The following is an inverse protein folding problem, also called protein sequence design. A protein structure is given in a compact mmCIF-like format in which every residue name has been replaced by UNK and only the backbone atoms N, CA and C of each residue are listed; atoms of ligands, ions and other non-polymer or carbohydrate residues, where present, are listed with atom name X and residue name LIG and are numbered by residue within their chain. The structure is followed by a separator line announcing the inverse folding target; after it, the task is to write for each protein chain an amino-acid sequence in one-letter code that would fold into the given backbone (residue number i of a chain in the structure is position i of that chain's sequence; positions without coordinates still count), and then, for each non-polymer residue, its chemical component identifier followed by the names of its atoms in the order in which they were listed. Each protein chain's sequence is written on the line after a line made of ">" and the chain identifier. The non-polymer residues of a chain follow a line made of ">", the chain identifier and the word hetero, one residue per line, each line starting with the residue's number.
data_IF_920418312382
#
_entry.id   IF_920418312382
#
_cell.length_a   1.000
_cell.length_b   1.000
_cell.length_c   1.000
_cell.angle_alpha   90.00
_cell.angle_beta   90.00
_cell.angle_gamma   90.00
#
_symmetry.space_group_name_H-M   'P 1'
#
loop_
_entity.id
_entity.type
_entity.pdbx_description
1 polymer ?
#
# COMPACT_ATOMS: atom_id res chain seq x y z
N UNK A 1 6.25 5.14 9.43
CA UNK A 1 6.83 3.58 9.19
C UNK A 1 5.70 2.73 9.60
N UNK A 2 5.40 2.55 10.24
CA UNK A 2 4.30 1.47 10.65
C UNK A 2 3.23 1.39 9.40
N UNK A 3 2.79 2.50 8.96
CA UNK A 3 1.94 2.94 7.94
C UNK A 3 1.82 1.84 6.39
N UNK A 4 3.18 2.10 6.37
CA UNK A 4 3.96 1.30 5.25
C UNK A 4 4.00 0.27 5.05
N UNK A 5 4.62 0.06 6.47
CA UNK A 5 4.73 -1.77 6.40
C UNK A 5 3.35 -2.47 6.36
N UNK A 6 2.25 -1.72 7.46
CA UNK A 6 0.97 -2.54 7.28
C UNK A 6 0.50 -2.69 5.87
N UNK A 7 0.63 -1.30 5.05
CA UNK A 7 0.36 -1.41 3.71
C UNK A 7 1.15 -2.20 2.80
N UNK A 8 1.99 -2.83 3.28
CA UNK A 8 2.94 -4.16 2.52
C UNK A 8 2.32 -5.54 3.02
N UNK A 9 2.08 -5.48 4.09
CA UNK A 9 1.49 -6.77 5.03
C UNK A 9 0.43 -7.35 4.24
N UNK A 10 -0.58 -6.48 3.82
CA UNK A 10 -2.01 -6.48 3.21
C UNK A 10 -1.78 -6.51 1.55
N UNK A 11 -1.03 -5.95 1.24
CA UNK A 11 -0.57 -6.61 -0.32
C UNK A 11 0.38 -7.78 -0.66
N UNK A 12 1.09 -8.20 0.34
CA UNK A 12 1.52 -9.58 0.56
C UNK A 12 0.42 -10.73 0.95
N UNK A 13 -0.39 -10.17 1.67
CA UNK A 13 -1.74 -10.86 1.90
C UNK A 13 -2.94 -11.37 0.81
N UNK A 14 -2.81 -10.25 0.25
CA UNK A 14 -3.48 -9.96 -1.25
C UNK A 14 -2.74 -11.13 -2.16
N UNK A 15 -1.67 -11.13 -2.80
CA UNK A 15 -0.82 -11.62 -3.48
C UNK A 15 -1.07 -12.89 -2.75
N UNK A 16 -0.83 -13.70 -2.13
CA UNK A 16 -0.79 -15.01 -1.61
C UNK A 16 -2.00 -15.46 -2.15
N UNK A 17 -2.97 -14.90 -2.02
CA UNK A 17 -4.63 -15.32 -2.55
C UNK A 17 -4.45 -15.32 -3.84
N UNK A 18 -3.99 -14.44 -4.79
CA UNK A 18 -4.11 -14.36 -6.24
C UNK A 18 -2.98 -15.71 -6.59
N UNK A 19 -2.22 -15.91 -5.84
CA UNK A 19 -1.31 -17.26 -6.50
C UNK A 19 -1.86 -18.19 -6.35
N UNK A 20 -2.97 -18.21 -5.30
CA UNK A 20 -4.03 -19.55 -5.12
C UNK A 20 -4.84 -19.72 -6.42
N UNK A 21 -5.80 -18.68 -6.48
CA UNK A 21 -6.46 -18.11 -7.79
C UNK A 21 -6.16 -19.03 -8.89
N UNK A 22 -4.82 -18.46 -9.35
CA UNK A 22 -4.49 -18.87 -10.87
C UNK A 22 -4.01 -20.31 -10.50
N UNK A 23 -3.67 -20.74 -9.34
CA UNK A 23 -3.72 -22.15 -9.70
C UNK A 23 -5.03 -23.35 -9.99
N UNK A 24 -6.10 -22.47 -9.05
CA UNK A 24 -7.26 -23.03 -9.22
C UNK A 24 -8.26 -21.99 -8.19
N UNK A 25 -9.39 -21.51 -9.62
CA UNK A 25 -10.04 -20.65 -9.51
C UNK A 25 -11.32 -21.01 -8.67
N UNK A 26 -12.04 -19.91 -7.83
CA UNK A 26 -12.39 -20.25 -6.26
C UNK A 26 -13.43 -19.58 -6.20
N UNK A 27 -14.68 -18.83 -6.29
CA UNK A 27 -15.71 -18.24 -6.69
C UNK A 27 -15.80 -17.21 -5.01
N UNK A 28 -15.34 -18.28 -3.72
CA UNK A 28 -15.39 -17.30 -2.52
C UNK A 28 -14.07 -17.21 -2.43
N UNK A 29 -12.66 -17.53 -3.21
CA UNK A 29 -11.65 -16.75 -3.04
C UNK A 29 -11.50 -15.25 -3.74
N UNK A 30 -12.27 -15.48 -5.05
CA UNK A 30 -12.55 -13.79 -5.52
C UNK A 30 -13.05 -13.14 -5.14
N UNK A 31 -14.09 -13.39 -4.40
CA UNK A 31 -14.88 -12.57 -3.46
C UNK A 31 -14.65 -12.09 -1.97
N UNK A 32 -13.28 -12.65 -1.74
CA UNK A 32 -12.65 -12.53 -0.53
C UNK A 32 -11.38 -11.14 -0.96
N UNK A 33 -10.63 -11.90 -2.46
CA UNK A 33 -9.81 -10.72 -2.57
C UNK A 33 -10.10 -9.50 -3.14
N UNK A 34 -11.77 -9.73 -3.70
CA UNK A 34 -12.14 -8.26 -4.26
C UNK A 34 -12.13 -7.57 -2.57
N UNK A 35 -12.69 -8.05 -1.47
CA UNK A 35 -12.90 -7.49 -0.15
C UNK A 35 -11.96 -6.85 0.47
N UNK A 36 -10.57 -7.82 -0.21
CA UNK A 36 -9.25 -7.61 0.85
C UNK A 36 -8.84 -6.19 0.14
N UNK A 37 -8.76 -6.00 -1.11
CA UNK A 37 -8.57 -5.20 -2.05
C UNK A 37 -9.57 -3.66 -1.68
N UNK A 38 -10.65 -3.86 -1.49
CA UNK A 38 -11.50 -2.79 -0.87
C UNK A 38 -10.91 -2.03 0.40
N UNK A 39 -10.81 -2.99 1.80
CA UNK A 39 -10.02 -2.74 2.60
C UNK A 39 -8.81 -2.39 2.42
N UNK A 40 -7.86 -2.62 1.86
CA UNK A 40 -6.41 -2.10 1.43
C UNK A 40 -6.93 -0.39 1.01
N UNK A 41 -7.14 -0.35 -0.41
CA UNK A 41 -7.74 0.91 -0.63
C UNK A 41 -8.65 1.86 0.34
N UNK A 42 -9.23 1.30 1.30
CA UNK A 42 -10.23 2.23 2.14
C UNK A 42 -8.76 2.56 3.31
N UNK A 43 -8.01 1.38 3.41
CA UNK A 43 -7.06 1.84 4.44
C UNK A 43 -6.11 2.82 4.11
N UNK A 44 -5.40 2.84 2.82
CA UNK A 44 -4.69 3.87 1.89
C UNK A 44 -5.44 5.16 2.31
N UNK A 45 -6.96 5.26 1.58
CA UNK A 45 -7.26 6.59 1.49
C UNK A 45 -7.45 7.39 2.86
N UNK A 46 -7.62 6.63 4.17
CA UNK A 46 -7.44 7.16 5.31
C UNK A 46 -6.11 7.44 5.43
N UNK A 47 -5.24 6.90 5.46
CA UNK A 47 -3.61 7.12 6.30
C UNK A 47 -3.34 8.17 4.86
N UNK A 48 -3.73 8.43 3.76
CA UNK A 48 -3.02 9.78 2.73
C UNK A 48 -3.65 11.20 3.21
N UNK A 49 -5.13 10.47 3.66
CA UNK A 49 -5.83 11.76 4.28
C UNK A 49 -5.78 12.19 5.52
N UNK A 50 -5.08 11.21 6.40
CA UNK A 50 -4.82 11.69 8.08
C UNK A 50 -3.31 12.43 8.09
N UNK A 51 -2.33 11.53 6.90
CA UNK A 51 -0.98 12.63 6.63
C UNK A 51 -0.89 14.07 6.11
N UNK A 52 -2.14 13.85 5.24
CA UNK A 52 -2.03 15.83 4.43
C UNK A 52 -3.06 16.64 5.49
N UNK A 53 -3.79 16.06 6.77
CA UNK A 53 -4.75 17.16 7.66
C UNK A 53 -3.48 17.39 8.45
N UNK A 54 -2.31 16.21 9.07
CA UNK A 54 -1.20 16.33 9.84
C UNK A 54 -0.24 17.96 8.96
N UNK A 55 -0.02 17.41 7.77
CA UNK A 55 1.19 18.26 7.19
C UNK A 55 0.27 20.11 7.36
N UNK A 56 -1.09 19.99 6.73
CA UNK A 56 -1.60 21.30 6.87
C UNK A 56 -1.67 22.10 8.40
N UNK A 57 -1.57 21.28 9.77
CA UNK A 57 -1.44 21.38 10.47
C UNK A 57 0.04 22.24 11.35
N UNK A 58 0.93 21.58 10.46
CA UNK A 58 2.38 21.78 10.68
C UNK A 58 2.73 20.64 12.35
N UNK A 59 1.85 19.37 11.97
CA UNK A 59 2.09 18.08 13.04
C UNK A 59 2.89 17.33 12.50
N UNK A 60 3.45 17.48 11.31
CA UNK A 60 4.28 16.03 10.88
C UNK A 60 5.71 16.85 10.94
N UNK A 61 6.35 15.49 11.59
CA UNK A 61 7.99 15.86 12.10
C UNK A 61 8.82 15.66 10.67
N UNK A 62 10.50 16.51 10.30
CA UNK A 62 10.90 16.78 9.51
C UNK A 62 11.22 15.49 8.52
N UNK A 63 11.02 14.20 9.42
CA UNK A 63 10.98 12.60 8.87
C UNK A 63 10.06 12.35 8.06
N UNK A 64 8.89 12.83 8.70
CA UNK A 64 7.56 12.66 8.08
C UNK A 64 7.56 12.95 6.75
N UNK A 65 7.29 14.29 7.15
CA UNK A 65 7.48 15.12 5.50
C UNK A 65 8.48 14.86 4.65
N UNK A 66 9.90 14.31 5.11
CA UNK A 66 10.38 14.07 3.85
C UNK A 66 10.50 12.29 3.42
N UNK A 67 9.99 12.00 3.99
CA UNK A 67 10.21 10.46 3.71
C UNK A 67 8.48 9.53 4.03
N UNK A 68 7.65 9.92 4.78
CA UNK A 68 6.65 9.05 4.82
C UNK A 68 5.59 9.73 4.36
N UNK A 69 5.29 11.04 4.04
CA UNK A 69 4.42 11.50 3.15
C UNK A 69 4.16 11.32 1.51
N UNK A 70 5.75 11.52 1.33
CA UNK A 70 5.56 11.45 -0.27
C UNK A 70 5.75 10.18 -0.90
N UNK A 71 5.99 9.09 0.11
CA UNK A 71 5.94 7.57 0.19
C UNK A 71 4.66 7.26 0.18
N UNK A 72 3.51 7.68 1.27
CA UNK A 72 2.26 7.35 1.05
C UNK A 72 1.57 8.13 0.01
N UNK A 73 1.52 9.08 -0.31
CA UNK A 73 1.09 9.85 -1.60
C UNK A 73 1.04 9.32 -2.99
N UNK A 74 2.73 8.64 -3.07
CA UNK A 74 2.89 8.12 -4.29
C UNK A 74 2.47 6.58 -4.47
N UNK A 75 2.10 5.78 -3.59
CA UNK A 75 1.62 4.58 -3.33
C UNK A 75 0.03 4.91 -3.39
N UNK A 76 -0.50 6.05 -3.03
CA UNK A 76 -1.63 6.26 -2.72
C UNK A 76 -2.52 6.18 -4.45
N UNK A 77 -1.33 7.22 -4.78
CA UNK A 77 -1.40 7.47 -6.43
C UNK A 77 -1.80 6.25 -7.50
N UNK A 78 -0.53 5.42 -6.79
CA UNK A 78 -0.72 4.44 -7.95
C UNK A 78 -1.47 3.03 -7.35
N UNK A 79 -2.36 3.57 -6.54
CA UNK A 79 -3.25 2.18 -6.07
C UNK A 79 -5.02 3.20 -6.54
N UNK A 80 -4.92 4.05 -6.59
CA UNK A 80 -5.82 4.67 -7.52
C UNK A 80 -6.15 4.28 -9.03
N UNK A 81 -4.93 4.24 -9.62
CA UNK A 81 -4.57 3.92 -11.03
C UNK A 81 -4.46 2.33 -11.39
N UNK A 82 -3.98 1.82 -10.29
CA UNK A 82 -4.49 0.40 -10.62
C UNK A 82 -4.97 -0.74 -9.91
N UNK A 83 -5.65 0.13 -8.97
CA UNK A 83 -6.58 -0.95 -8.05
C UNK A 83 -8.10 -0.71 -8.59
N UNK A 84 -8.50 0.74 -8.63
CA UNK A 84 -10.26 1.57 -8.85
C UNK A 84 -10.35 1.26 -10.31
N UNK A 85 -9.62 0.43 -11.18
CA UNK A 85 -10.26 0.24 -12.44
C UNK A 85 -11.46 -1.09 -12.19
N UNK A 86 -11.87 -1.41 -13.33
CA UNK A 86 -13.39 -2.18 -13.21
C UNK A 86 -12.82 -3.38 -13.79
N UNK A 87 -12.98 -4.63 -13.64
CA UNK A 87 -13.22 -5.67 -14.35
C UNK A 87 -11.89 -5.76 -14.56
N UNK A 88 -11.07 -6.65 -14.48
CA UNK A 88 -9.65 -6.62 -15.23
C UNK A 88 -9.39 -8.18 -14.90
N UNK A 89 -8.62 -8.66 -15.58
CA UNK A 89 -8.51 -10.41 -15.97
C UNK A 89 -7.35 -10.85 -14.58
N UNK A 90 -7.80 -11.81 -14.39
CA UNK A 90 -6.84 -12.51 -12.87
C UNK A 90 -5.23 -11.91 -13.29
N UNK A 91 -4.13 -12.15 -14.22
CA UNK A 91 -3.19 -12.26 -14.27
C UNK A 91 -3.04 -11.13 -14.34
N UNK A 92 -3.55 -9.65 -14.88
CA UNK A 92 -3.34 -8.51 -14.84
C UNK A 92 -3.55 -7.87 -13.39
N UNK A 93 -4.21 -8.48 -12.48
CA UNK A 93 -4.23 -8.20 -11.16
C UNK A 93 -3.24 -8.39 -10.21
N UNK A 94 -3.09 -9.75 -10.93
CA UNK A 94 -1.51 -9.87 -9.73
C UNK A 94 -0.24 -9.29 -10.29
N UNK A 95 -0.44 -8.69 -11.33
CA UNK A 95 0.94 -7.73 -11.88
C UNK A 95 0.76 -6.71 -11.06
N UNK A 96 -0.24 -6.01 -11.37
CA UNK A 96 -0.64 -4.86 -10.52
C UNK A 96 -0.27 -4.99 -9.00
N UNK A 97 -0.64 -5.98 -8.06
CA UNK A 97 -0.47 -6.47 -6.75
C UNK A 97 1.33 -6.53 -6.62
N UNK A 98 1.89 -7.26 -7.67
CA UNK A 98 3.40 -7.58 -7.43
C UNK A 98 4.43 -5.96 -7.58
N UNK A 99 3.47 -5.42 -8.56
CA UNK A 99 4.38 -4.08 -8.79
C UNK A 99 4.04 -2.83 -7.98
N UNK A 100 3.04 -3.10 -7.09
CA UNK A 100 2.74 -2.15 -5.47
C UNK A 100 3.69 -2.94 -4.98
N UNK A 101 3.81 -4.36 -4.51
CA UNK A 101 4.43 -4.95 -3.46
C UNK A 101 5.93 -4.71 -3.89
N UNK A 102 6.74 -4.20 -4.80
CA UNK A 102 7.79 -3.68 -4.77
C UNK A 102 7.91 -2.13 -5.04
N UNK A 103 7.16 -1.67 -5.41
CA UNK A 103 7.03 -0.04 -4.70
C UNK A 103 6.94 0.43 -3.65
N UNK A 104 5.99 -0.41 -2.60
CA UNK A 104 6.07 -0.33 -1.15
C UNK A 104 7.09 -0.40 -0.69
N UNK A 105 7.80 -1.94 -0.91
CA UNK A 105 9.18 -2.06 -0.45
C UNK A 105 10.73 -1.04 -0.92
N UNK A 106 10.38 -0.52 -2.14
CA UNK A 106 11.25 0.38 -2.47
C UNK A 106 11.70 1.40 -1.27
N UNK A 107 10.52 2.07 -1.32
CA UNK A 107 10.03 2.92 0.31
C UNK A 107 10.40 2.39 1.35
N UNK A 108 10.89 1.01 1.71
CA UNK A 108 11.04 0.60 2.96
C UNK A 108 11.91 0.68 3.28
N UNK A 109 12.99 -0.07 2.02
CA UNK A 109 14.38 -0.16 1.80
C UNK A 109 14.57 1.21 1.81
N UNK A 110 14.14 2.15 1.60
CA UNK A 110 15.48 3.72 1.07
C UNK A 110 14.68 4.50 2.49
N UNK A 111 14.10 4.42 3.24
CA UNK A 111 13.48 5.14 4.39
C UNK A 111 14.70 4.31 5.48
N UNK A 112 14.86 2.76 5.80
CA UNK A 112 15.29 2.11 6.90
C UNK A 112 17.15 2.70 6.25
N UNK A 113 17.47 2.92 4.87
CA UNK A 113 18.45 3.12 4.04
C UNK A 113 18.85 4.54 4.63
N UNK A 114 17.95 5.51 5.20
CA UNK A 114 18.29 6.77 5.37
C UNK A 114 18.90 7.48 6.18
N UNK A 115 19.67 6.24 6.86
CA UNK A 115 20.32 6.93 8.24
C UNK A 115 20.13 7.64 9.26
N UNK A 116 18.91 8.21 9.14
CA UNK A 116 18.11 9.42 9.98
C UNK A 116 17.84 8.74 11.41
N UNK A 117 18.91 8.94 12.09
CA UNK A 117 18.26 8.65 13.44
C UNK A 117 17.22 9.59 14.49
N UNK A 118 16.63 10.11 13.77
CA UNK A 118 15.23 10.65 14.88
C UNK A 118 14.08 9.61 14.43
N UNK A 119 14.54 8.15 14.27
CA UNK A 119 13.77 7.00 14.45
C UNK A 119 12.79 6.72 15.20
N UNK A 120 12.37 7.49 16.39
CA UNK A 120 11.82 7.89 17.51
C UNK A 120 10.16 7.07 16.77
N UNK A 121 10.03 5.46 17.60
CA UNK A 121 8.91 5.42 17.28
C UNK A 121 8.14 5.63 17.93
N UNK A 122 7.21 6.78 17.14
CA UNK A 122 5.58 7.36 18.00
C UNK A 122 4.49 6.86 17.22
#
# INVERSE_FOLDING_TARGET
>A
MIRIIEIYSRLEAIDGFLALMLQQPDSYRERMISERITGLVEYIDHVNAVMWTQQERGKLCDFDTRYILPAISEIWLQVKQELTRDSRPLCELAASITGLISLVSFYLSRIEGSGDKNRVLH
#
